data_IF_135829420735
#
_entry.id   IF_135829420735
#
_cell.length_a   1.000
_cell.length_b   1.000
_cell.length_c   1.000
_cell.angle_alpha   90.00
_cell.angle_beta   90.00
_cell.angle_gamma   90.00
#
_symmetry.space_group_name_H-M   'P 1'
#
loop_
_entity.id
_entity.type
_entity.pdbx_description
1 polymer ?
#
# COMPACT_ATOMS: atom_id res chain seq x y z
N UNK A 1 -13.09 -1.62 -20.53
CA UNK A 1 -12.28 -0.93 -19.93
C UNK A 1 -13.02 -1.25 -18.36
N UNK A 2 -11.76 -1.46 -17.36
CA UNK A 2 -12.51 -1.89 -15.93
C UNK A 2 -13.45 -1.13 -15.66
N UNK A 3 -14.27 -1.24 -15.04
CA UNK A 3 -15.46 -0.32 -14.98
C UNK A 3 -15.09 0.32 -13.34
N UNK A 4 -14.28 -0.18 -12.62
CA UNK A 4 -13.58 0.58 -11.37
C UNK A 4 -12.81 1.51 -11.28
N UNK A 5 -12.23 2.09 -12.25
CA UNK A 5 -11.41 3.16 -12.38
C UNK A 5 -12.58 4.06 -12.74
N UNK A 6 -13.59 4.11 -13.88
CA UNK A 6 -14.58 4.95 -14.11
C UNK A 6 -15.21 5.22 -12.79
N UNK A 7 -15.74 4.47 -12.41
CA UNK A 7 -16.46 4.55 -10.69
C UNK A 7 -15.56 5.28 -9.81
N UNK A 8 -14.27 4.92 -9.67
CA UNK A 8 -13.40 5.63 -8.73
C UNK A 8 -13.12 6.73 -9.36
N UNK A 9 -13.19 7.16 -10.28
CA UNK A 9 -13.08 8.59 -11.12
C UNK A 9 -14.71 9.87 -10.97
N UNK A 10 -15.55 9.01 -10.76
CA UNK A 10 -16.72 9.77 -10.57
C UNK A 10 -16.86 10.16 -8.77
N UNK A 11 -16.67 8.88 -8.05
CA UNK A 11 -16.70 9.39 -6.52
C UNK A 11 -15.90 10.14 -6.50
N UNK A 12 -14.54 10.50 -6.65
CA UNK A 12 -13.60 11.13 -6.37
C UNK A 12 -13.58 12.74 -6.99
N UNK A 13 -14.30 13.01 -7.75
CA UNK A 13 -15.23 14.38 -8.92
C UNK A 13 -16.11 14.45 -7.71
N UNK A 14 -16.91 13.77 -6.69
CA UNK A 14 -18.61 14.15 -6.02
C UNK A 14 -18.00 14.34 -5.25
N UNK A 15 -16.73 14.01 -4.51
CA UNK A 15 -15.92 13.93 -3.19
C UNK A 15 -15.51 15.47 -3.38
N UNK A 16 -14.71 15.64 -4.24
CA UNK A 16 -13.96 17.23 -4.39
C UNK A 16 -15.18 18.42 -4.59
N UNK A 17 -16.26 18.35 -4.65
CA UNK A 17 -17.64 18.91 -4.95
C UNK A 17 -18.24 18.82 -3.98
N UNK A 18 -17.72 18.19 -2.65
CA UNK A 18 -18.72 18.89 -1.36
C UNK A 18 -19.60 17.80 -0.74
N UNK A 19 -19.68 16.82 -1.60
CA UNK A 19 -21.13 16.12 -1.80
C UNK A 19 -20.17 14.98 -0.37
N UNK A 20 -21.23 15.36 0.46
CA UNK A 20 -21.24 13.94 1.79
C UNK A 20 -21.14 12.63 1.51
N UNK A 21 -22.52 12.47 0.55
CA UNK A 21 -22.69 10.97 0.35
C UNK A 21 -20.92 10.58 -0.48
N UNK A 22 -20.53 11.04 -1.38
CA UNK A 22 -18.97 10.47 -1.76
C UNK A 22 -17.79 10.21 -0.95
N UNK A 23 -17.97 11.43 -0.07
CA UNK A 23 -17.19 10.47 0.90
C UNK A 23 -17.34 9.48 1.67
N UNK A 24 -18.67 8.52 1.82
CA UNK A 24 -19.59 7.63 2.09
C UNK A 24 -19.37 6.67 1.38
N UNK A 25 -19.34 6.84 0.05
CA UNK A 25 -18.76 5.79 -1.10
C UNK A 25 -17.18 5.47 -1.15
N UNK A 26 -16.35 6.74 -0.89
CA UNK A 26 -15.24 6.41 -1.18
C UNK A 26 -14.75 5.96 -0.08
N UNK A 27 -15.27 5.68 1.11
CA UNK A 27 -14.97 4.83 2.27
C UNK A 27 -14.94 3.94 2.15
N UNK A 28 -16.22 3.29 1.65
CA UNK A 28 -16.68 2.08 1.15
C UNK A 28 -15.64 1.19 0.23
N UNK A 29 -15.45 2.07 -0.92
CA UNK A 29 -14.32 1.69 -1.98
C UNK A 29 -13.11 1.02 -1.10
N UNK A 30 -12.33 2.43 -0.23
CA UNK A 30 -11.18 2.09 0.54
C UNK A 30 -11.39 0.89 1.34
N UNK A 31 -12.35 0.52 1.90
CA UNK A 31 -12.81 -0.43 2.77
C UNK A 31 -12.65 -1.51 2.16
N UNK A 32 -13.02 -1.89 0.88
CA UNK A 32 -13.80 -2.80 0.01
C UNK A 32 -12.51 -3.29 -0.31
N UNK A 33 -11.45 -2.50 -1.43
CA UNK A 33 -10.41 -2.35 -1.81
C UNK A 33 -9.51 -3.11 -0.67
N UNK A 34 -9.56 -2.61 0.26
CA UNK A 34 -8.25 -2.74 1.21
C UNK A 34 -8.14 -4.29 1.77
N UNK A 35 -9.82 -4.90 2.26
CA UNK A 35 -10.50 -6.35 2.32
C UNK A 35 -10.07 -7.70 1.28
N UNK A 36 -9.98 -7.12 -0.24
CA UNK A 36 -9.76 -7.59 -1.05
C UNK A 36 -8.27 -7.94 -1.17
N UNK A 37 -7.44 -7.33 -0.99
CA UNK A 37 -5.97 -7.21 -1.32
C UNK A 37 -5.65 -8.00 0.17
N UNK A 38 -5.94 -7.97 1.02
CA UNK A 38 -6.38 -8.95 2.37
C UNK A 38 -6.27 -10.33 2.45
N UNK A 39 -7.49 -10.80 1.49
CA UNK A 39 -7.85 -11.81 0.93
C UNK A 39 -7.25 -12.29 0.00
N UNK A 40 -7.03 -11.74 -0.85
CA UNK A 40 -5.82 -12.14 -2.04
C UNK A 40 -4.78 -12.50 -1.52
N UNK A 41 -4.03 -12.19 -0.65
CA UNK A 41 -2.66 -12.36 -0.10
C UNK A 41 -2.65 -13.47 0.76
N UNK A 42 -3.99 -13.28 1.56
CA UNK A 42 -3.83 -15.00 2.52
C UNK A 42 -4.25 -15.85 1.38
N UNK A 43 -4.95 -15.71 0.73
CA UNK A 43 -4.76 -17.08 -0.44
C UNK A 43 -3.54 -17.41 -1.33
N UNK A 44 -3.34 -16.42 -1.15
CA UNK A 44 -1.40 -16.58 -2.05
C UNK A 44 -0.11 -16.19 -1.19
N UNK A 45 -0.76 -16.30 0.18
CA UNK A 45 0.17 -16.99 0.85
C UNK A 45 0.48 -18.70 1.26
N UNK A 46 -0.93 -18.97 1.08
CA UNK A 46 -1.04 -20.70 1.47
C UNK A 46 -0.63 -21.52 -0.14
N UNK A 47 -0.44 -20.61 -1.09
CA UNK A 47 0.35 -21.13 -2.19
C UNK A 47 1.66 -20.83 -2.13
N UNK A 48 2.38 -21.62 -1.93
CA UNK A 48 3.97 -21.18 -1.35
C UNK A 48 4.83 -20.98 -2.39
N UNK A 49 4.49 -20.78 -3.79
CA UNK A 49 5.61 -20.75 -5.22
C UNK A 49 5.60 -19.21 -5.74
N UNK A 50 4.40 -18.48 -5.46
CA UNK A 50 4.90 -17.18 -6.00
C UNK A 50 5.27 -15.99 -5.12
N UNK A 51 6.22 -16.01 -4.49
CA UNK A 51 6.73 -14.88 -3.72
C UNK A 51 6.62 -13.67 -4.42
N UNK A 52 5.38 -13.05 -5.04
CA UNK A 52 5.29 -11.96 -5.63
C UNK A 52 4.66 -10.75 -5.26
N UNK A 53 4.38 -11.62 -3.82
CA UNK A 53 3.86 -9.84 -3.20
C UNK A 53 4.76 -9.04 -2.11
N UNK A 54 5.74 -7.84 -2.33
CA UNK A 54 6.35 -7.02 -1.58
C UNK A 54 6.29 -6.73 -0.33
N UNK A 55 4.81 -6.49 -0.31
CA UNK A 55 3.89 -6.47 1.30
C UNK A 55 3.44 -7.80 1.30
N UNK A 56 4.08 -8.25 2.45
CA UNK A 56 2.82 -9.27 3.29
C UNK A 56 2.19 -8.75 3.94
N UNK A 57 0.54 -9.11 3.27
CA UNK A 57 -0.32 -8.17 3.85
C UNK A 57 -0.79 -8.97 4.76
N UNK A 58 -0.06 -10.28 5.26
CA UNK A 58 -0.54 -11.41 6.09
C UNK A 58 -0.40 -10.86 8.07
N UNK A 59 0.38 -9.72 7.91
CA UNK A 59 0.48 -8.69 9.12
C UNK A 59 -1.31 -8.15 9.15
N UNK A 60 -2.05 -8.22 8.73
CA UNK A 60 -3.52 -7.63 8.89
C UNK A 60 -3.83 -8.67 9.53
N UNK A 61 -3.90 -9.23 11.10
CA UNK A 61 -4.34 -9.89 12.00
C UNK A 61 -5.43 -9.11 12.39
N UNK A 62 -5.84 -7.29 12.20
CA UNK A 62 -7.07 -6.86 12.59
C UNK A 62 -7.32 -5.60 11.80
N UNK A 63 -7.67 -6.90 10.55
CA UNK A 63 -8.32 -5.56 9.42
C UNK A 63 -9.36 -4.67 9.96
N UNK A 64 -10.13 -4.52 10.66
CA UNK A 64 -11.07 -4.18 11.08
C UNK A 64 -10.36 -2.79 11.63
N UNK A 65 -9.99 -2.57 12.37
CA UNK A 65 -9.09 -1.59 13.15
C UNK A 65 -8.19 -0.62 12.36
N UNK A 66 -7.69 -1.18 11.55
CA UNK A 66 -6.56 -0.85 10.54
C UNK A 66 -7.46 -0.21 9.74
N UNK A 67 -8.58 -0.54 9.08
CA UNK A 67 -9.52 0.39 7.99
C UNK A 67 -10.17 1.27 8.69
N UNK A 68 -10.34 1.28 10.23
CA UNK A 68 -11.10 2.50 10.71
C UNK A 68 -10.02 3.75 11.03
N UNK A 69 -8.70 3.14 11.21
CA UNK A 69 -7.59 4.19 11.46
C UNK A 69 -7.49 4.91 10.10
N UNK A 70 -7.12 4.13 8.89
CA UNK A 70 -7.18 4.31 7.38
C UNK A 70 -8.39 5.53 6.83
N UNK A 71 -9.56 5.40 7.00
CA UNK A 71 -10.34 6.33 7.31
C UNK A 71 -10.34 7.77 7.79
N UNK A 72 -9.54 7.48 9.18
CA UNK A 72 -9.72 8.75 10.20
C UNK A 72 -8.35 9.60 9.53
N UNK A 73 -7.52 8.96 9.26
CA UNK A 73 -6.30 9.62 8.35
C UNK A 73 -6.63 10.26 7.37
N UNK A 74 -7.23 9.29 5.79
CA UNK A 74 -8.15 10.16 4.75
C UNK A 74 -9.14 11.65 5.25
N UNK A 75 -9.89 10.84 6.20
CA UNK A 75 -11.15 12.38 6.12
C UNK A 75 -10.50 13.29 6.80
N UNK A 76 -9.37 13.09 7.78
CA UNK A 76 -8.13 14.15 7.93
C UNK A 76 -7.56 15.07 6.84
N UNK A 77 -7.36 13.81 5.89
CA UNK A 77 -5.87 14.31 5.07
C UNK A 77 -6.25 16.00 3.79
N UNK A 78 -5.17 16.66 3.61
CA UNK A 78 -5.71 17.59 3.00
C UNK A 78 -5.89 17.51 1.61
N UNK A 79 -7.62 17.25 1.54
CA UNK A 79 -7.89 17.26 0.42
C UNK A 79 -7.38 18.25 -1.00
N UNK A 80 -7.20 19.77 -0.40
CA UNK A 80 -6.70 20.13 -1.59
C UNK A 80 -5.71 19.94 -2.49
N UNK A 81 -4.60 18.99 -1.98
CA UNK A 81 -3.97 18.37 -2.38
C UNK A 81 -4.05 17.30 -3.55
N UNK A 82 -4.96 16.85 -3.47
CA UNK A 82 -6.23 15.63 -4.24
C UNK A 82 -6.68 16.57 -5.69
N UNK A 83 -5.58 16.33 -6.62
CA UNK A 83 -6.28 17.28 -7.57
C UNK A 83 -6.89 15.80 -8.69
N UNK A 84 -6.34 14.96 -8.77
CA UNK A 84 -7.32 13.77 -9.78
C UNK A 84 -7.15 12.47 -8.70
N UNK A 85 -7.59 11.62 -9.62
CA UNK A 85 -7.73 9.94 -9.41
C UNK A 85 -6.50 9.28 -9.08
N UNK A 86 -5.57 9.49 -9.48
CA UNK A 86 -4.02 9.51 -9.61
C UNK A 86 -3.68 9.90 -8.14
N UNK A 87 -3.81 11.11 -7.98
CA UNK A 87 -3.49 11.91 -6.18
C UNK A 87 -4.34 11.22 -5.48
N UNK A 88 -5.42 10.81 -5.33
CA UNK A 88 -5.94 10.08 -4.56
C UNK A 88 -5.86 8.88 -4.23
N UNK A 89 -5.50 8.03 -5.43
CA UNK A 89 -4.73 6.52 -5.51
C UNK A 89 -3.33 6.86 -4.34
N UNK A 90 -2.54 7.26 -4.55
CA UNK A 90 -1.13 7.31 -4.42
C UNK A 90 -1.12 7.94 -2.73
N UNK A 91 -2.40 8.52 -2.04
CA UNK A 91 -3.01 8.95 -1.24
C UNK A 91 -3.18 7.72 -0.12
N UNK A 92 -4.07 6.81 -1.06
CA UNK A 92 -4.59 5.88 -0.37
C UNK A 92 -3.50 5.18 -0.14
N UNK A 93 -2.48 4.40 -1.05
CA UNK A 93 -1.63 3.59 -1.10
C UNK A 93 -0.55 4.08 -0.25
N UNK A 94 -0.29 5.15 0.23
CA UNK A 94 0.50 6.10 1.66
C UNK A 94 -0.09 5.91 3.04
N UNK A 95 -1.68 6.28 3.18
CA UNK A 95 -1.75 6.16 4.38
C UNK A 95 -2.01 4.07 4.87
N UNK A 96 -2.59 3.71 3.43
CA UNK A 96 -2.33 2.32 3.64
C UNK A 96 -1.03 1.25 4.35
N UNK A 97 -0.29 2.00 4.21
CA UNK A 97 1.27 1.46 3.99
C UNK A 97 1.73 2.05 5.30
N UNK A 98 1.49 3.44 5.67
CA UNK A 98 1.67 4.25 7.57
C UNK A 98 0.51 3.16 8.41
N UNK A 99 -0.27 2.92 8.20
CA UNK A 99 -1.23 1.91 9.18
C UNK A 99 -0.63 0.59 9.21
N UNK A 100 0.09 -0.05 7.93
CA UNK A 100 0.87 -1.53 8.64
C UNK A 100 1.90 -1.32 9.28
N UNK A 101 3.24 -0.22 8.85
CA UNK A 101 3.81 0.43 10.12
C UNK A 101 3.73 0.75 11.56
N UNK A 102 2.34 1.46 11.63
CA UNK A 102 2.04 1.56 12.91
C UNK A 102 1.68 0.76 13.67
N UNK A 103 0.99 -0.37 13.06
CA UNK A 103 0.76 -1.22 13.57
C UNK A 103 1.73 -2.17 13.95
N UNK A 104 2.98 -2.36 13.36
CA UNK A 104 3.78 -3.14 13.66
C UNK A 104 5.06 -2.52 14.69
N UNK A 105 4.96 -1.43 14.57
CA UNK A 105 5.64 -0.52 15.62
C UNK A 105 4.63 -0.64 16.99
N UNK A 106 3.58 -0.92 16.90
CA UNK A 106 2.66 -1.09 18.27
C UNK A 106 3.03 -2.44 18.74
N UNK A 107 2.79 -3.42 17.90
CA UNK A 107 3.20 -4.97 18.32
C UNK A 107 4.38 -4.83 18.80
N UNK A 108 5.64 -4.25 18.22
CA UNK A 108 7.07 -4.48 18.83
C UNK A 108 6.90 -3.70 20.28
N UNK A 109 6.17 -2.39 20.55
CA UNK A 109 5.96 -1.96 21.50
C UNK A 109 5.76 -2.92 22.46
N UNK A 110 4.62 -3.50 22.52
CA UNK A 110 3.98 -4.06 23.34
C UNK A 110 4.70 -5.19 23.82
N UNK A 111 5.76 -6.02 23.15
CA UNK A 111 6.74 -7.00 23.51
C UNK A 111 7.46 -6.75 24.35
N UNK A 112 7.85 -5.14 24.51
CA UNK A 112 8.61 -4.33 25.75
C UNK A 112 8.04 -4.30 26.54
N UNK A 113 6.74 -4.60 26.69
CA UNK A 113 6.51 -4.28 28.06
C UNK A 113 5.59 -5.84 28.67
N UNK A 114 5.09 -6.58 27.59
CA UNK A 114 4.82 -7.95 27.69
C UNK A 114 5.19 -8.32 27.01
N UNK A 115 6.34 -9.55 27.30
CA UNK A 115 7.19 -10.73 26.06
C UNK A 115 6.32 -11.95 26.22
N UNK A 116 5.70 -11.84 26.58
CA UNK A 116 4.91 -13.23 25.95
C UNK A 116 3.64 -13.11 24.55
N UNK A 117 3.80 -11.90 24.47
CA UNK A 117 2.09 -11.20 23.30
C UNK A 117 2.79 -11.85 22.19
N UNK A 118 3.46 -11.93 21.59
CA UNK A 118 3.89 -12.05 20.44
C UNK A 118 5.06 -13.07 19.60
N UNK A 119 4.77 -13.53 18.71
CA UNK A 119 5.62 -15.08 18.73
C UNK A 119 7.23 -14.23 18.14
N UNK A 120 8.09 -15.43 17.91
CA UNK A 120 9.39 -14.90 17.31
C UNK A 120 9.52 -14.43 15.84
N UNK A 121 8.72 -15.41 15.32
CA UNK A 121 8.31 -15.31 13.76
C UNK A 121 7.90 -14.07 13.68
N UNK A 122 6.37 -13.78 14.35
CA UNK A 122 5.78 -12.41 14.08
C UNK A 122 6.71 -10.96 14.68
N UNK A 123 8.24 -11.57 15.41
CA UNK A 123 8.69 -10.10 15.67
C UNK A 123 9.87 -9.84 14.07
N UNK A 124 10.14 -11.10 13.52
CA UNK A 124 11.00 -10.64 12.71
C UNK A 124 9.84 -10.34 11.44
N UNK A 125 8.69 -10.87 11.60
CA UNK A 125 8.21 -9.85 10.34
C UNK A 125 7.86 -8.78 10.55
N UNK A 126 8.13 -7.89 12.19
CA UNK A 126 7.26 -6.78 11.77
C UNK A 126 8.68 -5.79 11.77
N UNK A 127 9.88 -6.28 12.25
CA UNK A 127 10.74 -5.74 11.76
C UNK A 127 10.81 -5.70 10.28
N UNK A 128 11.01 -6.46 9.30
CA UNK A 128 10.82 -6.50 7.94
C UNK A 128 10.63 -5.25 7.47
N UNK A 129 9.05 -5.23 7.53
CA UNK A 129 8.07 -4.82 7.40
C UNK A 129 8.55 -2.76 7.68
N UNK A 130 9.24 -3.05 8.98
CA UNK A 130 9.37 -1.53 9.09
C UNK A 130 11.36 -0.71 8.67
N UNK A 131 11.91 -1.89 8.41
CA UNK A 131 12.92 -1.80 7.27
C UNK A 131 11.84 -1.50 5.70
N UNK A 132 11.23 -2.41 5.17
CA UNK A 132 10.91 -2.19 4.04
C UNK A 132 10.29 -0.79 3.84
N UNK A 133 9.58 0.02 4.84
CA UNK A 133 9.35 1.27 4.98
C UNK A 133 10.36 2.12 4.45
N UNK A 134 11.27 2.33 5.24
CA UNK A 134 12.56 3.29 5.02
C UNK A 134 13.09 2.60 3.40
N UNK A 135 13.11 1.82 3.02
CA UNK A 135 13.80 1.42 1.80
C UNK A 135 12.55 2.37 0.62
N UNK A 136 11.35 1.87 0.97
CA UNK A 136 10.76 2.63 0.01
C UNK A 136 10.47 4.07 0.30
N UNK A 137 10.95 4.52 0.92
CA UNK A 137 10.90 6.15 1.26
C UNK A 137 12.27 6.69 0.75
N UNK A 138 13.10 6.06 0.53
CA UNK A 138 14.89 5.81 -0.12
C UNK A 138 13.87 5.73 -1.65
N UNK A 139 13.67 4.88 -2.31
CA UNK A 139 13.17 4.36 -3.15
C UNK A 139 11.99 5.62 -3.78
N UNK A 140 11.20 6.21 -2.94
CA UNK A 140 10.11 6.91 -3.57
C UNK A 140 11.30 8.51 -4.14
N UNK A 141 11.92 8.91 -2.64
CA UNK A 141 12.70 10.23 -3.04
C UNK A 141 14.19 9.96 -4.39
N UNK A 142 14.42 8.97 -4.37
CA UNK A 142 15.84 9.01 -5.79
C UNK A 142 14.88 8.33 -7.03
N UNK A 143 13.81 8.07 -7.06
CA UNK A 143 12.90 7.55 -8.05
C UNK A 143 11.22 7.40 -8.07
N UNK A 144 10.70 8.83 -8.17
CA UNK A 144 9.29 9.18 -7.92
C UNK A 144 8.88 8.60 -9.22
N UNK A 145 8.77 8.44 -10.11
CA UNK A 145 8.02 7.99 -11.44
C UNK A 145 7.70 6.17 -11.27
N UNK A 146 8.84 5.96 -10.76
CA UNK A 146 9.12 4.30 -10.68
C UNK A 146 8.29 3.64 -9.29
N UNK A 147 8.39 4.59 -8.30
CA UNK A 147 7.43 4.53 -6.95
C UNK A 147 6.18 4.60 -7.56
N UNK A 148 5.57 5.80 -7.90
CA UNK A 148 4.15 6.12 -8.25
C UNK A 148 3.45 4.29 -9.07
N UNK A 149 4.81 4.47 -10.35
CA UNK A 149 4.15 3.01 -10.87
C UNK A 149 4.12 1.69 -9.58
N UNK A 150 5.00 1.16 -8.83
CA UNK A 150 5.19 0.52 -7.87
C UNK A 150 3.78 0.49 -6.94
N UNK A 151 3.83 1.95 -7.17
CA UNK A 151 2.60 1.80 -5.61
C UNK A 151 1.18 1.55 -6.29
N UNK A 152 0.81 1.87 -7.30
CA UNK A 152 -0.12 1.56 -7.80
C UNK A 152 -0.91 0.57 -8.60
N UNK A 153 0.75 -0.52 -8.69
CA UNK A 153 0.27 -1.78 -8.74
C UNK A 153 0.29 -2.69 -8.05
N UNK A 154 1.13 -2.23 -6.78
CA UNK A 154 1.60 -3.14 -5.33
C UNK A 154 0.40 -2.93 -4.60
N UNK A 155 0.31 -2.08 -3.94
CA UNK A 155 -0.67 -1.57 -2.96
C UNK A 155 -1.71 -0.94 -3.37
N UNK A 156 -1.96 -0.59 -4.37
CA UNK A 156 -3.21 -0.22 -5.20
C UNK A 156 -3.91 -1.96 -5.90
N UNK A 157 -3.32 -2.14 -6.75
CA UNK A 157 -3.53 -3.57 -7.28
C UNK A 157 -4.03 -2.99 -9.18
N UNK A 158 -3.70 -2.11 -9.18
CA UNK A 158 -3.71 -1.66 -10.78
C UNK A 158 -3.17 -2.97 -11.66
N UNK A 159 -3.87 -2.85 -13.01
CA UNK A 159 -3.06 -3.39 -14.58
C UNK A 159 -1.80 -2.61 -14.92
N UNK A 160 -1.19 -3.02 -15.86
CA UNK A 160 -0.74 -1.75 -16.34
C UNK A 160 -1.12 -1.21 -17.42
N UNK A 161 -2.21 -1.19 -18.27
CA UNK A 161 -3.14 -0.52 -18.69
C UNK A 161 -3.58 0.60 -17.94
N UNK A 162 -4.25 -0.03 -16.94
CA UNK A 162 -4.90 1.28 -15.98
C UNK A 162 -3.89 2.73 -15.34
N UNK A 163 -2.71 2.09 -15.07
CA UNK A 163 -1.32 2.65 -14.55
C UNK A 163 -0.75 3.09 -15.87
N UNK A 164 -0.71 2.70 -17.09
CA UNK A 164 -0.35 3.63 -18.22
C UNK A 164 -1.00 4.63 -18.54
N UNK A 165 -2.73 4.82 -18.53
CA UNK A 165 -3.42 5.40 -18.47
C UNK A 165 -3.71 6.88 -17.35
N UNK A 166 -3.11 6.42 -16.18
CA UNK A 166 -3.01 7.44 -14.87
C UNK A 166 -1.99 7.92 -14.22
N UNK A 167 -0.71 7.43 -15.20
CA UNK A 167 0.81 8.08 -15.25
C UNK A 167 0.62 8.82 -16.90
N UNK A 168 0.13 8.70 -17.24
CA UNK A 168 -0.06 9.60 -19.11
C UNK A 168 1.11 9.11 -19.97
N UNK A 169 1.62 7.51 -19.91
CA UNK A 169 2.36 6.50 -20.75
C UNK A 169 2.23 5.60 -21.06
N UNK A 170 3.10 4.85 -22.00
CA UNK A 170 2.94 3.80 -22.73
C UNK A 170 3.37 2.28 -21.38
N UNK A 171 2.60 1.37 -22.07
CA UNK A 171 2.50 0.17 -21.27
C UNK A 171 3.65 -0.03 -20.81
N UNK A 172 4.44 -0.31 -21.70
CA UNK A 172 5.94 -0.54 -22.21
C UNK A 172 6.87 -0.25 -20.92
N UNK A 173 6.71 1.53 -20.79
CA UNK A 173 7.44 2.48 -20.04
C UNK A 173 6.78 1.70 -18.37
N UNK A 174 6.01 1.36 -18.50
CA UNK A 174 5.02 1.38 -16.98
C UNK A 174 6.08 -0.37 -16.68
N UNK A 175 5.62 -1.41 -17.59
CA UNK A 175 6.83 -2.77 -17.55
C UNK A 175 8.21 -2.44 -17.00
N UNK A 176 9.09 -1.39 -17.62
CA UNK A 176 10.00 -1.08 -17.45
C UNK A 176 10.48 -0.12 -15.83
N UNK A 177 9.62 0.61 -15.60
CA UNK A 177 9.33 0.88 -14.08
C UNK A 177 8.78 0.19 -13.16
N UNK A 178 8.06 -0.91 -13.85
CA UNK A 178 7.80 -2.13 -12.41
C UNK A 178 9.12 -3.14 -12.37
N UNK A 179 9.79 -3.44 -13.53
CA UNK A 179 10.56 -4.49 -13.43
C UNK A 179 11.77 -3.56 -12.90
N UNK A 180 12.25 -2.52 -12.90
CA UNK A 180 13.16 -1.43 -11.93
C UNK A 180 12.61 -1.32 -10.74
N UNK A 181 12.14 -1.01 -10.12
CA UNK A 181 11.24 -0.98 -9.00
C UNK A 181 11.46 -1.97 -8.48
N UNK A 182 10.96 -3.31 -8.80
CA UNK A 182 11.47 -4.44 -7.98
C UNK A 182 13.09 -5.20 -7.90
N UNK A 183 13.93 -5.16 -9.06
CA UNK A 183 15.19 -5.09 -8.84
C UNK A 183 15.62 -4.24 -7.84
N UNK A 184 15.24 -2.75 -7.94
CA UNK A 184 15.77 -2.18 -7.02
C UNK A 184 15.17 -2.58 -5.47
N UNK A 185 14.38 -2.78 -5.43
CA UNK A 185 13.60 -2.96 -3.55
C UNK A 185 14.22 -4.08 -3.40
N UNK A 186 14.27 -4.90 -4.20
CA UNK A 186 14.36 -6.61 -3.67
C UNK A 186 16.04 -6.31 -3.38
N UNK A 187 17.17 -5.85 -3.87
CA UNK A 187 18.66 -5.12 -3.95
C UNK A 187 18.69 -4.84 -2.39
N UNK A 188 18.03 -3.73 -2.02
CA UNK A 188 17.63 -2.70 -1.27
C UNK A 188 18.00 -3.17 -0.11
N UNK A 189 16.12 -4.65 0.27
CA UNK A 189 15.88 -5.15 1.61
C UNK A 189 16.95 -6.38 1.80
N UNK A 190 17.36 -7.32 0.86
CA UNK A 190 18.48 -7.93 0.50
C UNK A 190 19.48 -7.17 1.78
N UNK A 191 20.08 -6.50 1.24
CA UNK A 191 21.15 -5.71 1.68
C UNK A 191 21.67 -4.63 3.34
N UNK A 192 20.17 -4.87 3.23
CA UNK A 192 19.40 -4.17 5.02
C UNK A 192 19.50 -5.79 5.88
N UNK A 193 18.84 -6.76 5.14
CA UNK A 193 18.73 -8.22 6.17
C UNK A 193 19.92 -8.26 6.41
N UNK A 194 21.10 -7.62 5.76
CA UNK A 194 22.27 -8.64 6.07
C UNK A 194 23.11 -7.70 7.01
N UNK A 195 22.68 -7.92 8.29
CA UNK A 195 24.00 -7.12 9.38
C UNK A 195 25.41 -7.64 8.98
N UNK A 196 26.10 -6.90 8.80
CA UNK A 196 27.56 -6.94 9.14
C UNK A 196 28.02 -7.39 10.28
N UNK A 197 28.02 -9.09 10.25
CA UNK A 197 28.82 -9.35 11.48
C UNK A 197 30.02 -10.12 10.75
#
# INVERSE_FOLDING_TARGET
MSNQLTDIESIVSDWKAGHKEAEQKLYHFAYSHLYSLAQDERKRSINKHEQSCWVSWSSINNTTALVHDAYLKLSSADTQSIKDTRDFLLLAAKIMRQILIDNARRQQAKKRQQPASITHQEQVHFEKLIIMDQVVENFTLNYPRQSKAFKLKYLMGLQTQEISQLLTCSDSLIEKDLKFSRFWLTKKINTHHNPIY
#
